data_IF_037250061811
#
_entry.id   IF_037250061811
#
_cell.length_a   1.000
_cell.length_b   1.000
_cell.length_c   1.000
_cell.angle_alpha   90.00
_cell.angle_beta   90.00
_cell.angle_gamma   90.00
#
_symmetry.space_group_name_H-M   'P 1'
#
loop_
_entity.id
_entity.type
_entity.pdbx_description
1 polymer ?
#
# COMPACT_ATOMS: atom_id res chain seq x y z
N UNK A 1 13.05 -8.31 -0.82
CA UNK A 1 11.28 -8.32 -0.43
C UNK A 1 11.76 -8.67 1.30
N UNK A 2 10.99 -7.77 2.19
CA UNK A 2 10.80 -7.94 3.67
C UNK A 2 9.62 -9.53 3.60
N UNK A 3 10.16 -10.18 4.36
CA UNK A 3 8.92 -11.39 4.68
C UNK A 3 7.25 -10.79 5.18
N UNK A 4 6.16 -11.39 4.99
CA UNK A 4 5.39 -10.76 6.21
C UNK A 4 5.38 -10.40 7.58
N UNK A 5 6.55 -11.16 8.18
CA UNK A 5 6.39 -11.24 9.86
C UNK A 5 7.30 -10.04 10.05
N UNK A 6 8.60 -9.80 8.96
CA UNK A 6 9.33 -8.62 9.10
C UNK A 6 8.69 -7.17 8.89
N UNK A 7 7.82 -7.06 7.67
CA UNK A 7 7.01 -5.89 7.54
C UNK A 7 6.09 -5.40 8.46
N UNK A 8 5.51 -6.70 9.29
CA UNK A 8 4.53 -6.41 10.84
C UNK A 8 5.38 -6.14 11.82
N UNK A 9 7.01 -6.44 11.74
CA UNK A 9 7.68 -5.77 12.80
C UNK A 9 7.91 -4.38 12.71
N UNK A 10 7.99 -4.17 11.60
CA UNK A 10 8.22 -2.99 11.03
C UNK A 10 7.23 -1.88 10.97
N UNK A 11 5.85 -2.60 10.99
CA UNK A 11 4.36 -1.57 11.37
C UNK A 11 4.58 -1.22 12.94
N UNK A 12 4.79 -2.58 13.60
CA UNK A 12 4.32 -2.57 14.43
C UNK A 12 5.41 -1.71 15.84
N UNK A 13 6.32 -1.27 15.06
CA UNK A 13 7.55 -0.38 15.41
C UNK A 13 7.47 1.37 15.47
N UNK A 14 6.22 1.51 14.46
CA UNK A 14 6.06 2.77 14.23
C UNK A 14 4.64 2.86 14.80
N UNK A 15 4.29 2.32 15.43
CA UNK A 15 2.52 2.25 15.50
C UNK A 15 2.69 3.19 17.45
N UNK A 16 1.82 4.14 17.45
CA UNK A 16 1.65 4.73 18.55
C UNK A 16 1.07 3.94 19.79
N UNK A 17 1.58 4.25 20.89
CA UNK A 17 1.39 3.41 22.48
C UNK A 17 0.22 3.29 22.76
N UNK A 18 -0.58 4.03 21.91
CA UNK A 18 -2.37 4.54 22.13
C UNK A 18 -3.12 4.00 21.11
N UNK A 19 -2.48 3.25 19.88
CA UNK A 19 -3.38 3.21 18.45
C UNK A 19 -4.72 2.30 18.68
N UNK A 20 -5.50 2.19 18.10
CA UNK A 20 -6.59 1.36 18.11
C UNK A 20 -6.28 0.29 16.53
N UNK A 21 -7.20 -0.44 16.71
CA UNK A 21 -7.14 -1.85 15.81
C UNK A 21 -7.59 -1.36 14.61
N UNK A 22 -8.35 -0.34 14.63
CA UNK A 22 -8.47 0.26 12.98
C UNK A 22 -7.41 0.67 12.16
N UNK A 23 -6.46 1.64 13.25
CA UNK A 23 -5.29 2.50 12.49
C UNK A 23 -4.20 1.02 12.16
N UNK A 24 -4.21 -0.14 13.15
CA UNK A 24 -3.46 -1.19 13.30
C UNK A 24 -3.42 -1.69 11.82
N UNK A 25 -5.10 -2.10 10.93
CA UNK A 25 -5.17 -2.58 10.01
C UNK A 25 -5.26 -1.71 8.88
N UNK A 26 -5.42 -0.44 8.79
CA UNK A 26 -5.10 0.46 8.17
C UNK A 26 -3.45 0.91 7.57
N UNK A 27 -2.60 0.53 8.51
CA UNK A 27 -1.37 0.91 8.11
C UNK A 27 -1.04 -0.94 7.75
N UNK A 28 -1.45 -2.20 7.81
CA UNK A 28 -1.36 -2.83 7.15
C UNK A 28 -1.89 -3.12 5.53
N UNK A 29 -3.02 -2.53 5.60
CA UNK A 29 -3.62 -2.54 4.46
C UNK A 29 -2.65 -1.59 3.23
N UNK A 30 -2.39 -0.31 3.77
CA UNK A 30 -1.65 0.67 2.83
C UNK A 30 -0.63 0.07 2.58
N UNK A 31 0.31 -0.78 3.56
CA UNK A 31 1.69 -1.76 2.93
C UNK A 31 1.60 -2.68 1.69
N UNK A 32 0.15 -3.22 2.03
CA UNK A 32 -0.28 -4.42 0.93
C UNK A 32 -0.87 -3.25 -0.07
N UNK A 33 -1.08 -2.69 -0.31
CA UNK A 33 -1.16 -1.52 -1.81
C UNK A 33 -0.16 -1.07 -2.10
N UNK A 34 0.31 -0.39 -1.38
CA UNK A 34 2.34 -0.57 -2.20
C UNK A 34 2.82 -1.72 -2.35
N UNK A 35 2.78 -2.41 -2.04
CA UNK A 35 3.56 -3.60 -2.59
C UNK A 35 2.91 -4.51 -4.12
N UNK A 36 1.68 -4.35 -3.73
CA UNK A 36 0.65 -4.96 -5.20
C UNK A 36 1.17 -3.02 -6.28
N UNK A 37 1.01 -2.12 -6.06
CA UNK A 37 1.26 -1.35 -7.05
C UNK A 37 3.16 -1.24 -7.15
N UNK A 38 3.73 -1.47 -6.87
CA UNK A 38 4.97 -1.74 -7.03
C UNK A 38 5.24 -2.67 -7.83
N UNK A 39 4.64 -4.10 -7.50
CA UNK A 39 4.45 -4.85 -8.48
C UNK A 39 3.56 -5.28 -9.79
N UNK A 40 2.28 -4.05 -9.54
CA UNK A 40 1.68 -3.90 -10.73
C UNK A 40 2.56 -2.89 -11.56
N UNK A 41 3.45 -2.09 -11.68
CA UNK A 41 4.81 -1.26 -12.14
C UNK A 41 5.86 -1.66 -12.52
N UNK A 42 6.29 -2.96 -11.94
CA UNK A 42 7.48 -3.92 -12.55
C UNK A 42 7.16 -5.13 -13.40
N UNK A 43 5.94 -5.29 -13.50
CA UNK A 43 4.70 -6.15 -14.36
C UNK A 43 4.19 -5.29 -15.31
N UNK A 44 4.39 -3.82 -15.77
CA UNK A 44 3.60 -2.91 -17.12
C UNK A 44 2.31 -2.90 -16.51
N UNK A 45 2.01 -3.29 -15.41
CA UNK A 45 0.37 -3.06 -15.42
C UNK A 45 -0.20 -1.80 -14.89
N UNK A 46 0.20 -0.53 -15.74
CA UNK A 46 0.28 0.69 -15.44
C UNK A 46 -0.47 1.15 -16.35
N UNK A 47 -1.42 1.81 -16.43
CA UNK A 47 -2.11 2.92 -17.18
C UNK A 47 -1.61 4.37 -17.29
N UNK A 48 -1.26 4.83 -18.96
CA UNK A 48 -0.68 6.34 -18.96
C UNK A 48 -1.84 6.94 -18.76
N UNK A 49 -1.39 8.18 -18.21
CA UNK A 49 -2.07 9.40 -17.60
C UNK A 49 -3.18 10.05 -18.40
N UNK A 50 -2.91 10.21 -19.15
CA UNK A 50 -3.84 10.92 -20.04
C UNK A 50 -4.79 9.82 -20.73
N UNK A 51 -5.06 8.29 -20.21
CA UNK A 51 -6.08 7.62 -20.98
C UNK A 51 -6.94 7.57 -19.24
N UNK A 52 -6.27 8.02 -18.01
CA UNK A 52 -6.92 7.90 -17.08
C UNK A 52 -7.94 9.23 -16.77
N UNK A 53 -6.83 10.37 -17.16
CA UNK A 53 -7.43 11.45 -17.03
C UNK A 53 -8.68 11.41 -17.72
N UNK A 54 -8.66 11.07 -19.03
CA UNK A 54 -10.26 11.11 -20.30
C UNK A 54 -11.40 10.39 -19.51
N UNK A 55 -10.83 8.90 -19.25
CA UNK A 55 -11.97 8.37 -18.02
C UNK A 55 -12.63 8.73 -17.32
N UNK A 56 -11.81 9.72 -16.27
CA UNK A 56 -12.17 10.35 -14.94
C UNK A 56 -12.64 11.68 -14.89
N UNK A 57 -12.72 12.39 -16.12
CA UNK A 57 -12.78 14.22 -16.60
C UNK A 57 -14.24 14.47 -16.60
N UNK A 58 -14.99 13.28 -16.72
CA UNK A 58 -16.85 13.85 -16.95
C UNK A 58 -17.56 13.59 -16.02
#
# INVERSE_FOLDING_TARGET
>A
MSTVRESLMEIAAQLPEQCTWDEVMYQIYVRQKIESGLTDVAEGRTTDHDAVFEEYSR
#
